data_IF_633487390677
#
_entry.id   IF_633487390677
#
_cell.length_a   1.000
_cell.length_b   1.000
_cell.length_c   1.000
_cell.angle_alpha   90.00
_cell.angle_beta   90.00
_cell.angle_gamma   90.00
#
_symmetry.space_group_name_H-M   'P 1'
#
loop_
_entity.id
_entity.type
_entity.pdbx_description
1 polymer ?
#
# COMPACT_ATOMS: atom_id res chain seq x y z
N UNK A 1 -7.34 -9.84 -14.90
CA UNK A 1 -7.13 -8.51 -14.58
C UNK A 1 -6.77 -8.27 -12.91
N UNK A 2 -5.74 -7.66 -13.58
CA UNK A 2 -5.04 -6.68 -11.80
C UNK A 2 -5.62 -5.32 -11.74
N UNK A 3 -6.06 -5.34 -9.97
CA UNK A 3 -7.01 -4.48 -9.73
C UNK A 3 -6.04 -3.44 -9.65
N UNK A 4 -6.67 -2.40 -10.77
CA UNK A 4 -5.69 -1.23 -10.92
C UNK A 4 -6.38 0.22 -9.86
N UNK A 5 -5.89 -0.18 -8.66
CA UNK A 5 -6.53 0.45 -7.62
C UNK A 5 -5.36 1.10 -6.86
N UNK A 6 -3.66 1.56 -7.36
CA UNK A 6 -2.78 1.80 -6.70
C UNK A 6 -2.20 2.56 -8.18
N UNK A 7 -2.67 3.74 -7.60
CA UNK A 7 -1.28 5.27 -8.55
C UNK A 7 -0.74 5.91 -7.70
N UNK A 8 0.79 5.88 -7.45
CA UNK A 8 1.88 6.14 -7.12
C UNK A 8 2.28 7.73 -8.22
N UNK A 9 2.11 9.09 -7.16
CA UNK A 9 2.84 10.08 -7.69
C UNK A 9 4.62 9.89 -7.20
N UNK A 10 5.66 10.31 -8.21
CA UNK A 10 6.73 10.37 -7.88
C UNK A 10 6.87 11.88 -7.47
N UNK A 11 7.65 12.68 -6.32
CA UNK A 11 7.83 14.15 -6.01
C UNK A 11 9.20 13.91 -5.32
N UNK A 12 10.13 14.25 -5.98
CA UNK A 12 12.11 14.05 -5.45
C UNK A 12 11.88 12.56 -4.36
N UNK A 13 11.61 11.71 -5.49
CA UNK A 13 11.47 10.14 -4.76
C UNK A 13 10.24 10.24 -3.32
N UNK A 14 10.08 10.62 -3.18
CA UNK A 14 8.85 10.73 -2.52
C UNK A 14 7.64 9.99 -3.56
N UNK A 15 6.91 8.63 -3.14
CA UNK A 15 5.70 8.34 -3.19
C UNK A 15 4.42 8.40 -2.35
N UNK A 16 3.46 9.37 -3.02
CA UNK A 16 2.05 9.24 -2.23
C UNK A 16 1.00 8.17 -2.47
N UNK A 17 0.69 7.22 -1.21
CA UNK A 17 -0.33 6.46 -1.82
C UNK A 17 -1.39 6.98 -1.12
N UNK A 18 -2.72 6.71 -2.03
CA UNK A 18 -3.92 7.09 -1.90
C UNK A 18 -4.99 5.93 -1.88
N UNK A 19 -5.68 5.49 -0.50
CA UNK A 19 -6.56 4.46 -0.28
C UNK A 19 -7.40 4.39 0.91
N UNK A 20 -7.97 3.09 0.96
CA UNK A 20 -8.96 2.89 2.59
C UNK A 20 -8.08 3.05 3.47
N UNK A 21 -8.23 3.38 4.70
CA UNK A 21 -7.26 3.58 6.05
C UNK A 21 -6.81 2.11 6.14
N UNK A 22 -7.65 1.53 6.47
CA UNK A 22 -7.25 -0.57 6.71
C UNK A 22 -5.92 -0.76 5.80
N UNK A 23 -6.37 -0.63 4.55
CA UNK A 23 -5.04 -1.15 3.35
C UNK A 23 -3.72 -0.07 3.83
N UNK A 24 -3.82 1.09 4.31
CA UNK A 24 -2.60 1.92 4.88
C UNK A 24 -1.92 0.84 6.24
N UNK A 25 -3.30 0.48 6.99
CA UNK A 25 -2.29 0.05 8.23
C UNK A 25 -1.83 -1.36 7.82
N UNK A 26 -2.08 -1.96 6.77
CA UNK A 26 -1.06 -3.47 6.67
C UNK A 26 -0.33 -3.28 5.98
N UNK A 27 -0.36 -2.55 4.82
CA UNK A 27 0.97 -2.29 3.96
C UNK A 27 1.83 -1.61 5.17
N UNK A 28 1.71 -0.78 5.94
CA UNK A 28 2.58 0.19 6.39
C UNK A 28 4.01 -0.95 7.43
N UNK A 29 2.61 -2.50 7.79
CA UNK A 29 3.58 -3.27 8.72
C UNK A 29 4.52 -3.65 7.77
N UNK A 30 3.89 -4.35 6.47
CA UNK A 30 4.44 -4.85 5.65
C UNK A 30 5.52 -4.76 5.01
N UNK A 31 5.40 -3.18 4.62
CA UNK A 31 7.10 -2.28 4.68
C UNK A 31 8.16 -2.33 5.43
N UNK A 32 7.56 -2.46 6.77
CA UNK A 32 8.25 -2.28 7.91
C UNK A 32 8.84 -3.76 8.16
N UNK A 33 8.41 -5.00 7.86
CA UNK A 33 8.74 -5.83 7.96
C UNK A 33 9.65 -6.29 6.43
N UNK A 34 9.73 -5.72 5.27
CA UNK A 34 10.59 -5.93 4.30
C UNK A 34 11.83 -4.93 4.89
N UNK A 35 11.70 -4.14 5.45
CA UNK A 35 12.97 -3.07 5.81
C UNK A 35 13.89 -3.92 7.06
N UNK A 36 12.82 -4.35 7.80
CA UNK A 36 13.71 -4.92 9.03
C UNK A 36 14.50 -5.98 8.38
N UNK A 37 13.92 -6.54 7.57
CA UNK A 37 14.32 -8.35 7.45
C UNK A 37 15.42 -7.89 6.04
N UNK A 38 15.56 -6.68 5.45
CA UNK A 38 16.39 -6.28 4.14
C UNK A 38 16.45 -6.97 3.32
N UNK A 39 14.92 -7.49 2.94
CA UNK A 39 14.42 -8.15 1.61
C UNK A 39 14.55 -7.48 0.38
N UNK A 40 15.45 -7.76 -0.78
CA UNK A 40 15.69 -7.08 -1.88
C UNK A 40 14.72 -7.95 -2.94
N UNK A 41 13.73 -7.48 -3.39
CA UNK A 41 12.73 -7.94 -4.52
C UNK A 41 13.26 -8.05 -5.92
N UNK A 42 14.67 -7.35 -6.14
CA UNK A 42 15.29 -7.58 -7.41
C UNK A 42 16.29 -8.58 -7.19
N UNK A 43 16.46 -8.98 -6.07
CA UNK A 43 17.80 -10.23 -6.27
C UNK A 43 16.88 -11.27 -6.13
N UNK A 44 15.68 -11.42 -5.17
CA UNK A 44 14.90 -12.68 -4.90
C UNK A 44 14.12 -13.00 -7.05
N UNK A 45 13.93 -11.98 -7.61
CA UNK A 45 13.67 -12.04 -8.98
C UNK A 45 14.50 -12.49 -9.70
N UNK A 46 16.20 -12.21 -9.55
CA UNK A 46 17.29 -13.15 -9.94
C UNK A 46 17.39 -14.36 -9.44
N UNK A 47 17.27 -14.57 -8.41
CA UNK A 47 17.22 -15.98 -7.97
C UNK A 47 16.04 -17.45 -8.25
N UNK A 48 15.20 -16.92 -8.27
CA UNK A 48 13.67 -17.55 -8.69
C UNK A 48 13.23 -17.03 -9.80
N UNK A 49 12.08 -17.66 -10.13
CA UNK A 49 11.25 -17.69 -11.03
C UNK A 49 9.81 -16.44 -11.06
N UNK A 50 10.10 -15.52 -12.12
CA UNK A 50 8.80 -14.71 -11.78
C UNK A 50 7.39 -14.69 -10.91
N UNK A 51 7.00 -16.04 -11.32
CA UNK A 51 5.96 -16.82 -10.74
C UNK A 51 6.05 -17.27 -9.38
N UNK A 52 6.79 -17.78 -9.01
CA UNK A 52 7.79 -17.97 -7.51
C UNK A 52 7.09 -17.19 -6.78
N UNK A 53 8.18 -15.70 -7.02
CA UNK A 53 8.18 -14.43 -6.33
C UNK A 53 6.12 -13.86 -6.23
N UNK A 54 5.67 -14.20 -7.01
CA UNK A 54 4.49 -13.52 -7.22
C UNK A 54 3.13 -13.96 -6.00
N UNK A 55 3.60 -15.56 -6.43
CA UNK A 55 2.47 -16.24 -5.48
C UNK A 55 3.04 -16.22 -3.59
N UNK A 56 4.33 -16.37 -3.34
CA UNK A 56 4.79 -15.86 -2.18
C UNK A 56 4.45 -14.61 -1.50
N UNK A 57 4.52 -13.58 -2.44
CA UNK A 57 4.54 -12.33 -1.83
C UNK A 57 2.50 -11.87 -1.65
N UNK A 58 1.66 -12.90 -2.85
CA UNK A 58 0.41 -13.17 -2.62
C UNK A 58 -0.17 -13.43 -1.17
N UNK A 59 0.65 -14.88 -0.74
CA UNK A 59 0.76 -15.61 0.26
C UNK A 59 0.56 -14.42 1.46
N UNK A 60 1.75 -13.86 1.58
CA UNK A 60 2.42 -12.75 2.60
C UNK A 60 1.78 -11.86 2.70
N UNK A 61 0.67 -11.20 1.35
CA UNK A 61 -0.08 -9.67 1.32
C UNK A 61 -1.94 -10.66 2.18
N UNK A 62 -1.88 -11.78 2.04
CA UNK A 62 -3.39 -12.26 2.31
C UNK A 62 -3.32 -12.43 4.26
N UNK A 63 -2.02 -13.05 4.69
CA UNK A 63 -1.44 -12.81 6.28
C UNK A 63 -1.69 -11.55 7.00
N UNK A 64 -1.24 -10.52 6.16
CA UNK A 64 -1.24 -9.44 6.17
C UNK A 64 -2.54 -8.36 6.35
N UNK A 65 -3.51 -8.77 5.34
CA UNK A 65 -4.64 -8.51 5.36
C UNK A 65 -5.83 -9.23 6.47
N UNK A 66 -5.13 -10.38 6.59
CA UNK A 66 -6.24 -10.73 7.92
C UNK A 66 -5.72 -10.47 9.39
N UNK A 67 -4.43 -10.43 9.49
CA UNK A 67 -3.75 -9.57 10.98
C UNK A 67 -4.44 -8.39 11.01
N UNK A 68 -4.61 -7.79 9.81
CA UNK A 68 -5.37 -6.21 9.97
C UNK A 68 -6.92 -6.01 10.56
N UNK A 69 -7.69 -7.34 10.03
CA UNK A 69 -9.15 -7.33 10.27
C UNK A 69 -9.53 -7.77 12.01
N UNK A 70 -8.27 -8.07 12.74
CA UNK A 70 -7.83 -8.21 14.10
C UNK A 70 -8.39 -7.03 14.87
N UNK A 71 -7.59 -6.03 14.21
CA UNK A 71 -7.56 -4.52 14.99
C UNK A 71 -8.87 -3.56 14.64
N UNK A 72 -9.00 -2.87 15.45
CA UNK A 72 -10.43 -1.91 15.19
C UNK A 72 -10.05 -0.87 14.20
N UNK A 73 -11.29 -0.88 13.56
CA UNK A 73 -11.14 0.64 12.21
C UNK A 73 -10.65 1.42 12.73
N UNK A 74 -10.72 1.78 13.87
CA UNK A 74 -10.59 3.29 14.00
C UNK A 74 -9.19 3.92 15.26
N UNK A 75 -7.95 3.24 14.57
CA UNK A 75 -6.64 3.67 14.69
C UNK A 75 -6.25 4.94 13.63
N UNK A 76 -6.09 5.59 14.20
CA UNK A 76 -5.33 7.09 13.30
C UNK A 76 -3.73 6.41 13.09
N UNK A 77 -3.30 6.75 11.72
CA UNK A 77 -2.42 6.36 11.25
C UNK A 77 -0.80 7.04 11.53
N UNK A 78 -0.08 6.21 12.59
CA UNK A 78 1.34 6.94 13.21
C UNK A 78 2.16 6.99 11.91
N UNK A 79 3.28 7.83 12.49
CA UNK A 79 4.22 8.45 12.15
C UNK A 79 5.48 7.13 12.10
N UNK A 80 5.52 6.40 11.48
CA UNK A 80 7.00 4.95 11.26
C UNK A 80 7.47 5.28 10.15
N UNK A 81 8.39 4.44 10.22
CA UNK A 81 9.47 5.10 9.59
C UNK A 81 9.98 4.56 8.19
N UNK A 82 8.68 4.08 7.13
CA UNK A 82 8.87 4.02 6.16
C UNK A 82 7.67 4.86 5.48
N UNK A 83 6.82 6.01 6.39
CA UNK A 83 5.52 6.63 6.07
C UNK A 83 5.22 7.56 7.04
N UNK A 84 4.88 8.72 6.10
CA UNK A 84 4.89 9.35 7.24
C UNK A 84 2.77 9.93 6.08
N UNK A 85 2.27 9.68 7.10
CA UNK A 85 0.74 9.97 6.70
C UNK A 85 0.65 11.58 6.66
N UNK A 86 -0.12 11.77 5.61
CA UNK A 86 -0.66 13.12 5.33
C UNK A 86 -2.02 13.79 6.63
N UNK A 87 -2.11 13.98 7.49
CA UNK A 87 -2.41 14.83 8.19
C UNK A 87 -3.31 16.02 8.03
N UNK A 88 -4.67 15.89 7.85
CA UNK A 88 -5.93 16.52 7.60
C UNK A 88 -5.95 16.45 6.11
N UNK A 89 -5.76 15.62 5.47
CA UNK A 89 -6.37 14.86 4.05
C UNK A 89 -7.47 13.84 3.81
N UNK A 90 -8.98 14.25 4.27
CA UNK A 90 -10.22 13.27 4.84
C UNK A 90 -9.88 12.39 3.46
N UNK A 91 -9.98 13.15 2.18
CA UNK A 91 -10.11 12.37 0.50
C UNK A 91 -8.92 11.80 -0.33
N UNK A 92 -9.19 10.73 -0.58
CA UNK A 92 -8.02 10.22 -1.41
C UNK A 92 -8.05 11.07 -2.85
N UNK A 93 -7.86 12.20 -2.99
CA UNK A 93 -7.40 12.87 -4.97
C UNK A 93 -6.32 12.23 -5.28
N UNK A 94 -6.47 12.88 -6.48
CA UNK A 94 -6.08 11.53 -7.40
C UNK A 94 -7.02 10.38 -7.85
N UNK A 95 -7.30 9.61 -6.58
CA UNK A 95 -7.97 7.89 -6.98
C UNK A 95 -9.33 7.94 -7.56
N UNK A 96 -8.87 6.62 -8.49
CA UNK A 96 -9.81 6.46 -9.49
C UNK A 96 -11.54 6.30 -8.95
N UNK A 97 -11.92 6.17 -7.40
CA UNK A 97 -13.19 6.48 -6.44
C UNK A 97 -13.67 8.20 -7.01
N UNK A 98 -12.85 8.91 -7.76
CA UNK A 98 -13.37 10.27 -7.14
C UNK A 98 -13.93 10.39 -8.85
N UNK A 99 -13.58 9.55 -9.79
CA UNK A 99 -13.70 9.68 -11.57
C UNK A 99 -15.29 9.71 -11.42
N UNK A 100 -16.14 9.02 -11.07
CA UNK A 100 -17.51 9.16 -10.65
C UNK A 100 -18.02 10.55 -10.70
N UNK A 101 -17.32 11.11 -9.63
CA UNK A 101 -17.85 12.40 -9.30
C UNK A 101 -17.05 13.38 -10.47
N UNK A 102 -16.65 13.39 -10.92
CA UNK A 102 -16.09 14.51 -12.60
C UNK A 102 -16.80 14.94 -13.17
N UNK A 103 -17.87 14.42 -13.66
CA UNK A 103 -18.86 15.00 -14.21
C UNK A 103 -19.19 16.03 -14.21
N UNK A 104 -19.90 16.59 -12.55
CA UNK A 104 -20.14 18.08 -12.37
C UNK A 104 -19.58 18.98 -12.46
N UNK A 105 -17.96 18.61 -12.29
CA UNK A 105 -17.15 19.77 -12.15
C UNK A 105 -16.43 19.60 -13.72
N UNK A 106 -16.89 19.00 -14.80
CA UNK A 106 -16.05 19.62 -15.94
C UNK A 106 -16.82 20.48 -16.66
#
# INVERSE_FOLDING_TARGET
MVPRNWQFYLIYHKYVWAGDLRSFGYFTNGLKFLKVQKIDIQALIAKMSFEGVKERLVEIIQEWGEQSKVKSKSVGLQFDTAINPLNGIGVPFPYTSIRRGVTPFR
#
